data_IF_429315963036
#
_entry.id   IF_429315963036
#
_cell.length_a   1.000
_cell.length_b   1.000
_cell.length_c   1.000
_cell.angle_alpha   90.00
_cell.angle_beta   90.00
_cell.angle_gamma   90.00
#
_symmetry.space_group_name_H-M   'P 1'
#
loop_
_entity.id
_entity.type
_entity.pdbx_description
1 polymer ?
#
# COMPACT_ATOMS: atom_id res chain seq x y z
N UNK A 1 -3.47 -33.17 1.28
CA UNK A 1 -4.54 -31.65 0.59
C UNK A 1 -4.72 -30.90 1.75
N UNK A 2 -4.83 -30.18 2.35
CA UNK A 2 -4.92 -29.34 2.95
C UNK A 2 -5.66 -28.40 2.52
N UNK A 3 -7.20 -28.17 2.86
CA UNK A 3 -7.64 -26.59 1.60
C UNK A 3 -6.93 -25.65 2.73
N UNK A 4 -6.82 -24.82 2.17
CA UNK A 4 -6.33 -23.43 2.82
C UNK A 4 -7.51 -23.43 2.91
N UNK A 5 -7.40 -23.01 4.48
CA UNK A 5 -9.15 -22.13 5.24
C UNK A 5 -8.96 -20.89 4.43
N UNK A 6 -9.72 -20.90 3.62
CA UNK A 6 -10.73 -19.14 3.05
C UNK A 6 -10.62 -18.44 3.98
N UNK A 7 -9.63 -18.15 4.93
CA UNK A 7 -9.75 -17.14 6.71
C UNK A 7 -10.09 -15.88 5.54
N UNK A 8 -11.63 -15.61 6.00
CA UNK A 8 -11.59 -14.00 5.55
C UNK A 8 -10.66 -13.25 5.77
N UNK A 9 -10.45 -11.91 5.43
CA UNK A 9 -9.44 -10.92 5.13
C UNK A 9 -7.74 -11.53 5.28
N UNK A 10 -7.65 -12.82 5.17
CA UNK A 10 -6.16 -13.16 4.45
C UNK A 10 -6.62 -13.59 3.19
N UNK A 11 -6.95 -12.98 2.26
CA UNK A 11 -6.95 -13.45 0.98
C UNK A 11 -7.22 -12.02 0.26
N UNK A 12 -6.46 -11.48 -0.64
CA UNK A 12 -6.82 -10.31 -1.79
C UNK A 12 -7.97 -10.66 -2.79
N UNK A 13 -9.19 -9.76 -2.16
CA UNK A 13 -10.18 -10.59 -4.06
C UNK A 13 -9.90 -9.40 -4.68
N UNK A 14 -10.16 -9.44 -6.26
CA UNK A 14 -10.53 -8.49 -6.80
C UNK A 14 -11.80 -7.98 -6.70
N UNK A 15 -12.78 -8.62 -6.64
CA UNK A 15 -14.28 -8.10 -6.61
C UNK A 15 -14.62 -6.62 -5.43
N UNK A 16 -13.84 -7.45 -4.70
CA UNK A 16 -13.29 -6.19 -3.07
C UNK A 16 -13.22 -5.07 -3.63
N UNK A 17 -11.51 -5.42 -3.77
CA UNK A 17 -10.95 -4.12 -3.93
C UNK A 17 -11.47 -3.32 -5.25
N UNK A 18 -12.02 -3.86 -6.49
CA UNK A 18 -13.20 -2.84 -7.36
C UNK A 18 -14.23 -2.37 -6.79
N UNK A 19 -15.07 -3.00 -5.98
CA UNK A 19 -16.17 -2.56 -4.85
C UNK A 19 -15.76 -1.19 -4.07
N UNK A 20 -14.65 -1.17 -3.65
CA UNK A 20 -13.97 0.62 -3.07
C UNK A 20 -13.58 1.62 -3.98
N UNK A 21 -14.03 1.27 -4.89
CA UNK A 21 -14.38 2.50 -6.16
C UNK A 21 -15.48 3.86 -5.45
N UNK A 22 -16.62 2.76 -4.85
CA UNK A 22 -17.85 3.66 -4.46
C UNK A 22 -18.04 4.48 -3.32
N UNK A 23 -16.89 4.25 -2.25
CA UNK A 23 -15.87 4.62 -1.19
C UNK A 23 -14.81 5.34 -1.36
N UNK A 24 -14.40 5.48 -2.67
CA UNK A 24 -12.74 6.53 -2.72
C UNK A 24 -13.32 7.72 -2.74
N UNK A 25 -12.87 7.94 -1.25
CA UNK A 25 -12.79 9.64 -1.05
C UNK A 25 -12.56 10.28 -2.09
N UNK A 26 -13.76 11.49 -2.35
CA UNK A 26 -13.73 12.84 -3.14
C UNK A 26 -12.76 13.82 -3.14
N UNK A 27 -12.17 13.56 -4.68
CA UNK A 27 -10.84 14.52 -4.42
C UNK A 27 -11.37 16.40 -4.10
N UNK A 28 -10.30 16.33 -3.31
CA UNK A 28 -10.62 18.03 -2.95
C UNK A 28 -10.40 19.05 -3.68
N UNK A 29 -11.30 20.22 -4.20
CA UNK A 29 -11.79 20.45 -5.36
C UNK A 29 -10.52 21.74 -5.87
N UNK A 30 -8.82 21.48 -4.74
CA UNK A 30 -7.90 21.86 -5.57
C UNK A 30 -6.51 21.01 -5.86
N UNK A 31 -7.21 19.62 -5.49
CA UNK A 31 -5.71 18.96 -6.01
C UNK A 31 -5.81 18.49 -7.89
N UNK A 32 -4.57 19.30 -7.82
CA UNK A 32 -4.81 18.70 -9.48
C UNK A 32 -4.82 17.40 -10.06
N UNK A 33 -5.41 17.12 -10.96
CA UNK A 33 -5.03 15.13 -10.86
C UNK A 33 -3.25 14.86 -11.17
N UNK A 34 -3.25 14.04 -10.48
CA UNK A 34 -1.60 13.57 -9.74
C UNK A 34 -1.59 12.09 -10.56
N UNK A 35 -0.36 12.24 -11.25
CA UNK A 35 -0.09 10.49 -11.16
C UNK A 35 -0.05 9.90 -9.82
N UNK A 36 -0.13 8.83 -9.50
CA UNK A 36 -0.22 8.06 -8.42
C UNK A 36 0.98 6.82 -8.61
N UNK A 37 1.98 6.75 -7.99
CA UNK A 37 2.53 5.32 -8.09
C UNK A 37 2.59 4.61 -6.32
N UNK A 38 1.40 3.84 -6.35
CA UNK A 38 1.12 2.97 -5.20
C UNK A 38 2.26 2.08 -5.06
N UNK A 39 3.13 1.96 -3.48
CA UNK A 39 4.02 0.57 -3.09
C UNK A 39 3.04 -0.34 -2.28
N UNK A 40 2.73 -1.26 -2.63
CA UNK A 40 2.07 -2.13 -1.70
C UNK A 40 3.54 -3.34 -1.10
N UNK A 41 3.61 -3.34 0.20
CA UNK A 41 4.30 -4.34 0.72
C UNK A 41 3.60 -5.71 1.50
N UNK A 42 3.99 -6.66 0.61
CA UNK A 42 3.61 -8.39 0.81
C UNK A 42 4.85 -9.26 1.66
N UNK A 43 5.58 -8.64 2.01
CA UNK A 43 6.51 -9.69 2.20
C UNK A 43 6.38 -9.77 3.71
N UNK A 44 6.71 -11.30 4.06
CA UNK A 44 6.61 -11.94 5.39
C UNK A 44 5.51 -11.51 6.34
N UNK A 45 6.44 -10.38 7.11
CA UNK A 45 6.23 -9.98 8.00
C UNK A 45 4.74 -9.11 7.92
N UNK A 46 4.16 -9.13 6.41
CA UNK A 46 2.76 -8.03 6.38
C UNK A 46 1.51 -9.31 5.95
N UNK A 47 1.90 -10.84 6.28
CA UNK A 47 1.10 -11.33 5.82
C UNK A 47 0.60 -11.88 7.42
N UNK A 48 0.43 -11.37 8.01
CA UNK A 48 -0.15 -11.58 9.76
C UNK A 48 -0.99 -10.51 9.95
N UNK A 49 -2.33 -11.45 10.73
CA UNK A 49 -3.39 -10.26 11.10
C UNK A 49 -4.09 -10.90 12.58
N UNK A 50 -4.65 -9.76 13.24
CA UNK A 50 -4.95 -10.44 14.42
C UNK A 50 -6.88 -10.78 14.35
N UNK A 51 -7.22 -10.05 14.11
CA UNK A 51 -8.59 -9.50 14.23
C UNK A 51 -9.72 -9.62 12.93
N UNK A 52 -9.44 -8.76 11.94
CA UNK A 52 -10.34 -8.97 10.44
C UNK A 52 -9.13 -8.98 9.26
N UNK A 53 -8.27 -8.14 8.97
CA UNK A 53 -7.52 -8.55 7.52
C UNK A 53 -6.11 -9.00 8.13
N UNK A 54 -5.38 -9.07 6.83
CA UNK A 54 -3.76 -8.91 7.54
C UNK A 54 -3.59 -7.71 7.11
N UNK A 55 -1.79 -7.23 7.22
CA UNK A 55 -1.40 -6.00 7.55
C UNK A 55 -1.29 -5.70 5.71
N UNK A 56 -1.30 -6.94 5.03
CA UNK A 56 -0.98 -6.96 3.35
C UNK A 56 -2.29 -6.79 2.62
N UNK A 57 -3.11 -7.00 3.26
CA UNK A 57 -4.82 -7.09 2.77
C UNK A 57 -5.22 -5.43 2.81
N UNK A 58 -5.27 -5.27 4.22
CA UNK A 58 -5.27 -3.58 4.91
C UNK A 58 -4.62 -2.61 4.15
N UNK A 59 -3.53 -2.94 3.71
CA UNK A 59 -2.46 -2.43 2.28
C UNK A 59 -3.25 -1.54 1.43
N UNK A 60 -3.27 -2.85 1.13
CA UNK A 60 -3.57 -3.06 -0.83
C UNK A 60 -5.52 -2.43 -0.61
N UNK A 61 -6.17 -3.06 0.49
CA UNK A 61 -7.56 -1.67 0.63
C UNK A 61 -7.58 -0.53 0.72
N UNK A 62 -5.96 0.32 1.52
CA UNK A 62 -6.02 1.58 1.72
C UNK A 62 -5.43 2.42 0.25
N UNK A 63 -4.61 1.65 -0.15
CA UNK A 63 -4.24 2.13 -1.71
C UNK A 63 -4.98 1.92 -2.58
N UNK A 64 -6.12 0.98 -2.38
CA UNK A 64 -7.02 1.05 -4.07
C UNK A 64 -7.93 2.44 -3.45
N UNK A 65 -8.10 2.27 -2.30
CA UNK A 65 -9.21 3.75 -2.35
C UNK A 65 -8.21 4.96 -2.47
N UNK A 66 -6.91 4.86 -2.76
CA UNK A 66 -6.10 6.05 -3.03
C UNK A 66 -6.27 6.30 -4.43
N UNK A 67 -5.65 4.83 -4.98
CA UNK A 67 -5.67 4.80 -6.57
C UNK A 67 -7.18 5.34 -7.09
N UNK A 68 -7.93 4.79 -6.72
CA UNK A 68 -9.38 5.32 -6.89
C UNK A 68 -10.14 6.41 -7.09
N UNK A 69 -9.38 7.51 -5.88
CA UNK A 69 -9.48 8.60 -5.74
C UNK A 69 -8.32 9.32 -7.05
N UNK A 70 -7.65 9.06 -7.62
CA UNK A 70 -6.28 9.53 -8.41
C UNK A 70 -7.20 9.14 -9.82
N UNK A 71 -7.68 7.98 -10.02
CA UNK A 71 -8.29 8.25 -11.48
C UNK A 71 -9.34 8.51 -11.62
N UNK A 72 -10.24 8.64 -10.31
CA UNK A 72 -11.23 9.46 -10.42
C UNK A 72 -11.47 10.90 -11.16
N UNK A 73 -10.43 11.53 -10.28
CA UNK A 73 -9.35 12.91 -10.36
C UNK A 73 -9.37 12.95 -12.06
N UNK A 74 -8.99 11.63 -12.38
CA UNK A 74 -8.44 11.77 -14.53
C UNK A 74 -6.68 11.68 -14.36
N UNK A 75 -6.25 11.35 -13.32
CA UNK A 75 -4.58 10.67 -12.82
C UNK A 75 -4.62 9.66 -13.17
N UNK A 76 -2.64 9.12 -13.51
CA UNK A 76 -2.78 8.30 -14.31
C UNK A 76 -2.43 6.98 -12.82
N UNK A 77 -2.41 6.02 -12.53
CA UNK A 77 -1.95 4.97 -11.39
C UNK A 77 -1.49 3.79 -12.09
N UNK A 78 -0.04 3.44 -11.03
CA UNK A 78 0.82 2.55 -11.27
C UNK A 78 0.97 2.06 -10.04
N UNK A 79 1.81 0.82 -10.05
CA UNK A 79 1.77 0.25 -8.40
C UNK A 79 3.14 -0.76 -9.05
N UNK A 80 3.90 -1.17 -7.46
CA UNK A 80 5.19 -1.31 -7.28
C UNK A 80 4.93 -2.40 -6.25
N UNK A 81 4.35 -3.75 -6.23
CA UNK A 81 4.72 -4.62 -4.97
C UNK A 81 5.48 -5.34 -4.72
N UNK A 82 6.00 -5.33 -3.70
CA UNK A 82 6.89 -5.72 -2.99
C UNK A 82 6.79 -7.49 -2.15
N UNK A 83 7.20 -7.93 -2.05
CA UNK A 83 7.35 -9.43 -1.76
C UNK A 83 8.63 -10.03 -1.27
N UNK A 84 8.66 -11.47 -0.89
CA UNK A 84 9.81 -12.37 -1.02
C UNK A 84 10.44 -12.65 -1.71
N UNK A 85 10.06 -12.02 -3.46
CA UNK A 85 9.98 -12.47 -4.44
C UNK A 85 10.77 -11.34 -5.46
N UNK A 86 10.79 -11.27 -6.34
CA UNK A 86 10.93 -10.05 -7.43
C UNK A 86 10.10 -9.17 -7.33
N UNK A 87 10.19 -7.63 -7.17
CA UNK A 87 9.49 -6.66 -7.12
C UNK A 87 8.31 -6.63 -8.77
N UNK A 88 6.90 -6.74 -8.45
CA UNK A 88 6.26 -6.74 -9.54
C UNK A 88 6.24 -5.19 -9.71
N UNK A 89 6.04 -4.56 -11.02
CA UNK A 89 5.75 -3.03 -11.38
C UNK A 89 4.66 -3.31 -12.39
N UNK A 90 3.07 -2.60 -12.33
CA UNK A 90 2.26 -2.08 -12.81
C UNK A 90 2.46 -0.41 -13.53
N UNK A 91 2.69 -0.40 -14.92
CA UNK A 91 3.49 1.16 -15.01
C UNK A 91 2.19 1.97 -15.22
N UNK A 92 2.68 3.36 -14.77
CA UNK A 92 1.58 4.56 -14.72
C UNK A 92 0.43 4.77 -15.99
N UNK A 93 -0.50 4.06 -15.64
CA UNK A 93 -2.02 4.65 -16.97
C UNK A 93 -3.10 5.02 -16.39
N UNK A 94 -3.90 5.76 -17.22
CA UNK A 94 -4.92 6.74 -17.42
C UNK A 94 -5.89 4.76 -17.32
N UNK A 95 -6.99 5.00 -16.12
CA UNK A 95 -7.80 4.28 -15.96
C UNK A 95 -7.42 2.51 -15.78
N UNK A 96 -6.30 2.90 -15.07
CA UNK A 96 -4.61 1.90 -14.83
C UNK A 96 -5.32 0.86 -13.49
N UNK A 97 -6.60 1.18 -13.05
CA UNK A 97 -7.26 0.59 -11.49
C UNK A 97 -7.31 -0.89 -11.66
N UNK A 98 -7.84 -1.19 -12.62
CA UNK A 98 -8.15 -2.32 -12.83
C UNK A 98 -6.88 -3.60 -13.20
N UNK A 99 -5.91 -2.77 -13.86
CA UNK A 99 -4.42 -3.90 -13.75
C UNK A 99 -3.84 -3.66 -12.28
N UNK A 100 -4.04 -2.45 -12.09
CA UNK A 100 -2.96 -1.98 -10.61
C UNK A 100 -4.10 -3.38 -9.45
N UNK A 101 -5.18 -3.22 -9.49
CA UNK A 101 -5.39 -4.14 -8.40
C UNK A 101 -5.41 -6.07 -9.10
N UNK A 102 -5.42 -6.19 -9.97
CA UNK A 102 -4.31 -7.53 -10.55
C UNK A 102 -3.76 -7.60 -10.03
N UNK A 103 -2.64 -6.77 -10.56
CA UNK A 103 -1.24 -6.64 -10.09
C UNK A 103 -0.89 -6.53 -8.77
N UNK A 104 -1.49 -6.25 -7.63
CA UNK A 104 -1.99 -6.78 -6.17
C UNK A 104 -2.35 -7.51 -5.60
N UNK A 105 -3.67 -8.40 -6.35
CA UNK A 105 -3.84 -9.89 -6.53
C UNK A 105 -2.75 -10.61 -6.54
N UNK A 106 -1.86 -10.69 -7.79
CA UNK A 106 -0.92 -11.64 -8.38
C UNK A 106 -0.23 -11.51 -7.52
N UNK A 107 0.74 -10.09 -7.05
CA UNK A 107 1.58 -9.87 -5.86
C UNK A 107 1.63 -10.93 -4.85
N UNK A 108 0.13 -10.55 -4.09
CA UNK A 108 -0.13 -11.19 -2.98
C UNK A 108 -0.03 -12.80 -3.11
N UNK A 109 -0.72 -13.09 -3.97
CA UNK A 109 -1.16 -14.85 -3.98
C UNK A 109 0.31 -15.42 -4.24
N UNK A 110 1.52 -14.43 -4.97
CA UNK A 110 3.22 -15.75 -5.11
C UNK A 110 3.52 -15.08 -3.54
N UNK A 111 3.24 -13.93 -2.91
CA UNK A 111 3.85 -14.08 -1.66
C UNK A 111 3.37 -14.79 -0.80
N UNK A 112 1.71 -15.25 -0.81
CA UNK A 112 1.10 -16.15 -0.25
C UNK A 112 1.33 -17.68 -0.16
N UNK A 113 1.87 -18.22 -1.45
CA UNK A 113 2.14 -19.46 -2.06
C UNK A 113 3.48 -19.61 -1.28
N UNK A 114 4.80 -18.77 -1.37
CA UNK A 114 5.64 -19.03 -1.42
C UNK A 114 6.08 -18.84 0.82
N UNK A 115 5.39 -17.95 1.38
CA UNK A 115 5.14 -18.12 2.77
C UNK A 115 4.63 -19.71 2.81
N UNK A 116 3.78 -19.79 2.53
CA UNK A 116 3.23 -21.64 1.95
C UNK A 116 3.46 -22.76 2.14
N UNK A 117 5.02 -22.48 1.36
CA UNK A 117 6.10 -23.39 1.01
C UNK A 117 7.26 -23.49 2.19
N UNK A 118 7.10 -22.28 3.07
CA UNK A 118 7.75 -21.95 4.14
C UNK A 118 8.53 -20.95 3.74
N UNK A 119 9.34 -20.29 3.04
CA UNK A 119 9.54 -19.22 2.59
C UNK A 119 9.56 -17.41 3.26
N UNK A 120 9.86 -17.64 4.45
CA UNK A 120 9.48 -16.48 5.27
C UNK A 120 10.51 -15.47 5.65
N UNK A 121 11.69 -15.81 4.75
CA UNK A 121 12.66 -14.94 5.07
C UNK A 121 12.17 -13.01 4.57
N UNK A 122 12.44 -12.22 5.52
CA UNK A 122 11.48 -11.01 5.04
C UNK A 122 12.76 -10.09 4.90
N UNK A 123 13.56 -9.92 3.68
CA UNK A 123 14.46 -9.04 3.35
C UNK A 123 14.03 -7.74 3.44
N UNK A 124 14.99 -6.64 4.19
CA UNK A 124 15.05 -5.25 4.20
C UNK A 124 14.07 -4.67 4.13
N UNK A 125 13.24 -3.50 3.88
CA UNK A 125 12.32 -3.04 3.31
C UNK A 125 12.91 -2.16 2.62
N UNK A 126 14.23 -1.35 2.64
CA UNK A 126 15.01 -0.16 1.94
C UNK A 126 15.61 -0.87 0.18
N UNK A 127 15.41 -2.10 0.75
CA UNK A 127 16.16 -3.38 -0.68
C UNK A 127 14.72 -2.98 -1.85
N UNK A 128 13.85 -3.69 -1.16
CA UNK A 128 12.51 -3.54 -2.42
C UNK A 128 12.45 -1.74 -2.66
N UNK A 129 12.70 -1.07 -1.87
CA UNK A 129 12.50 0.10 -2.67
C UNK A 129 13.39 0.65 -3.49
N UNK A 130 14.84 -0.24 -3.50
CA UNK A 130 15.70 0.30 -4.23
C UNK A 130 15.08 0.56 -5.72
N UNK A 131 15.90 1.36 -6.29
CA UNK A 131 15.68 1.92 -7.89
C UNK A 131 13.97 2.08 -8.07
N UNK A 132 13.10 2.36 -7.22
CA UNK A 132 12.31 2.74 -7.19
C UNK A 132 11.86 4.71 -7.55
N UNK A 133 13.09 5.36 -7.37
CA UNK A 133 13.15 6.58 -7.47
C UNK A 133 13.43 6.80 -9.05
N UNK A 134 13.77 5.96 -10.20
CA UNK A 134 13.52 6.00 -11.34
C UNK A 134 12.87 5.26 -12.45
N UNK A 135 11.99 4.80 -11.24
CA UNK A 135 10.48 4.27 -11.58
C UNK A 135 9.27 5.09 -11.62
N UNK A 136 9.24 6.41 -10.47
CA UNK A 136 8.34 7.38 -10.63
C UNK A 136 8.80 8.67 -11.75
N UNK A 137 7.66 9.14 -12.84
CA UNK A 137 7.80 10.14 -13.27
C UNK A 137 7.44 11.58 -12.36
N UNK A 138 8.26 12.70 -12.83
CA UNK A 138 8.25 13.63 -11.71
C UNK A 138 6.88 14.74 -12.67
N UNK A 139 5.87 15.39 -11.85
CA UNK A 139 5.69 14.78 -10.41
C UNK A 139 4.52 14.03 -10.70
N UNK A 140 4.60 12.88 -9.46
CA UNK A 140 4.31 12.47 -8.82
C UNK A 140 3.98 12.21 -7.42
N UNK A 141 2.41 11.73 -7.27
CA UNK A 141 2.22 11.45 -5.57
C UNK A 141 2.55 10.01 -5.61
N UNK A 142 3.70 9.27 -4.79
CA UNK A 142 4.11 8.10 -4.09
C UNK A 142 3.35 7.78 -2.81
N UNK A 143 3.09 6.81 -2.94
CA UNK A 143 2.18 6.28 -1.46
C UNK A 143 3.18 4.99 -1.43
N UNK A 144 3.42 4.68 0.17
CA UNK A 144 3.86 3.49 0.49
C UNK A 144 3.18 3.08 1.45
N UNK A 145 2.83 1.96 1.40
CA UNK A 145 1.86 0.86 2.76
C UNK A 145 2.88 0.01 3.17
N UNK A 146 3.08 -0.07 4.40
CA UNK A 146 4.29 -1.01 4.78
C UNK A 146 3.67 -1.03 6.25
N UNK A 147 4.24 -2.22 7.29
CA UNK A 147 4.27 -2.27 8.18
C UNK A 147 5.74 -2.01 8.82
N UNK A 148 6.72 -1.49 8.52
CA UNK A 148 7.99 -1.15 8.55
C UNK A 148 8.53 -1.93 9.63
N UNK A 149 8.39 -3.04 10.12
CA UNK A 149 9.07 -3.77 11.25
C UNK A 149 10.67 -4.42 10.67
N UNK A 150 10.40 -4.26 9.46
CA UNK A 150 12.54 -4.58 9.01
C UNK A 150 13.15 -3.69 7.93
N UNK A 151 12.87 -2.03 8.53
CA UNK A 151 13.02 -0.99 7.71
C UNK A 151 14.64 -1.20 7.01
N UNK A 152 15.58 -2.10 7.34
CA UNK A 152 16.68 -1.54 6.79
C UNK A 152 17.63 -0.46 7.00
N UNK A 153 19.19 -0.68 7.14
CA UNK A 153 20.14 0.75 7.38
C UNK A 153 19.60 2.08 6.70
N UNK A 154 19.61 1.64 5.63
CA UNK A 154 19.07 2.87 4.02
C UNK A 154 17.74 3.06 3.94
N UNK A 155 16.87 2.86 5.21
CA UNK A 155 15.35 3.21 4.69
C UNK A 155 15.31 4.59 4.59
N UNK A 156 15.64 5.26 5.74
CA UNK A 156 15.77 6.93 5.96
C UNK A 156 15.93 8.00 4.58
N UNK A 157 17.62 7.41 4.46
CA UNK A 157 18.47 8.03 3.20
C UNK A 157 17.28 7.79 1.70
N UNK A 158 16.52 6.61 1.67
CA UNK A 158 16.03 6.69 0.55
C UNK A 158 14.42 7.13 0.66
N UNK A 159 13.80 7.61 1.91
CA UNK A 159 12.58 8.15 2.02
C UNK A 159 13.29 9.68 1.87
N UNK A 160 14.30 9.94 2.19
CA UNK A 160 14.42 11.69 1.85
C UNK A 160 15.05 11.93 0.69
N UNK A 161 15.44 10.78 -0.10
CA UNK A 161 15.65 11.21 -1.54
C UNK A 161 14.06 11.07 -2.75
N UNK A 162 13.35 10.03 -2.23
CA UNK A 162 11.75 10.04 -3.13
C UNK A 162 10.92 11.59 -1.96
N UNK A 163 10.95 11.63 -1.12
CA UNK A 163 10.27 13.38 -0.69
C UNK A 163 10.98 14.21 -0.93
N UNK A 164 12.30 14.43 -1.45
CA UNK A 164 13.05 15.66 -2.01
C UNK A 164 12.52 15.77 -3.46
N UNK A 165 11.81 14.58 -4.00
CA UNK A 165 11.65 14.67 -5.69
C UNK A 165 9.49 13.99 -5.66
N UNK A 166 9.16 13.42 -5.15
CA UNK A 166 7.47 13.09 -4.60
C UNK A 166 6.77 13.92 -3.50
N UNK A 167 5.97 13.80 -4.02
CA UNK A 167 4.47 14.33 -2.67
C UNK A 167 4.65 12.58 -1.77
N UNK A 168 5.81 12.38 -1.28
CA UNK A 168 5.56 11.11 -0.32
C UNK A 168 4.37 11.14 0.48
N UNK A 169 3.74 10.19 0.76
CA UNK A 169 3.21 9.51 1.80
C UNK A 169 3.71 8.12 2.29
N UNK A 170 3.35 7.85 3.44
CA UNK A 170 3.66 6.34 4.24
C UNK A 170 2.50 6.19 5.04
N UNK A 171 1.87 5.21 4.35
CA UNK A 171 0.77 4.41 5.46
C UNK A 171 1.52 3.07 6.51
N UNK A 172 1.39 3.54 7.40
CA UNK A 172 1.52 2.36 8.65
C UNK A 172 1.01 1.63 9.15
N UNK A 173 1.14 0.46 8.53
CA UNK A 173 -0.22 -0.76 8.50
C UNK A 173 0.37 -1.63 10.29
N UNK A 174 -1.01 -1.52 10.90
CA UNK A 174 -0.27 -2.66 12.22
C UNK A 174 -1.38 -3.11 12.15
N UNK A 175 -1.58 -4.36 13.27
CA UNK A 175 -2.89 -4.79 13.35
C UNK A 175 -3.30 -5.25 15.30
N UNK A 176 -2.45 -4.42 15.76
CA UNK A 176 -2.83 -4.15 17.11
C UNK A 176 -4.18 -3.91 18.05
N UNK A 177 -5.22 -3.77 17.20
CA UNK A 177 -6.38 -3.60 17.45
C UNK A 177 -6.69 -2.04 18.31
N UNK A 178 -5.43 -1.61 18.61
CA UNK A 178 -5.78 -0.12 18.90
C UNK A 178 -5.15 0.85 17.68
N UNK A 179 -5.75 2.15 18.35
CA UNK A 179 -5.29 2.94 17.52
C UNK A 179 -4.17 3.68 17.97
N UNK A 180 -2.81 3.44 17.62
CA UNK A 180 -1.73 4.11 18.20
C UNK A 180 -1.99 5.14 17.43
N UNK A 181 -1.09 6.39 18.05
CA UNK A 181 -1.14 7.42 17.82
C UNK A 181 -1.73 8.10 16.23
N UNK A 182 -2.37 9.05 16.35
CA UNK A 182 -2.18 9.86 14.82
C UNK A 182 -1.07 10.46 14.80
N UNK A 183 0.25 10.28 14.24
CA UNK A 183 1.58 10.77 14.05
C UNK A 183 2.85 9.25 13.94
N UNK A 184 2.67 8.79 13.47
CA UNK A 184 3.61 7.64 13.55
C UNK A 184 4.60 8.26 12.70
N UNK A 185 6.10 8.47 13.34
CA UNK A 185 6.98 8.84 12.20
C UNK A 185 7.98 7.41 12.27
N UNK A 186 8.43 7.71 11.02
CA UNK A 186 8.62 6.52 9.78
C UNK A 186 10.01 7.45 9.47
N UNK A 187 11.44 6.69 10.03
CA UNK A 187 12.64 7.40 10.07
C UNK A 187 12.84 9.04 9.67
N UNK A 188 12.12 9.70 10.36
CA UNK A 188 12.08 11.44 9.78
C UNK A 188 10.56 11.40 9.07
N UNK A 189 9.73 10.64 8.72
CA UNK A 189 8.60 11.14 8.19
C UNK A 189 7.39 10.93 8.33
N UNK A 190 6.76 11.75 8.10
CA UNK A 190 5.64 11.49 8.61
C UNK A 190 4.09 10.51 8.10
N UNK A 191 3.77 9.62 9.26
CA UNK A 191 3.22 8.32 8.01
C UNK A 191 1.67 8.37 8.55
N UNK A 192 0.59 8.16 8.02
CA UNK A 192 -0.91 7.95 8.79
C UNK A 192 -1.05 6.21 9.28
N UNK A 193 -1.16 6.32 10.45
CA UNK A 193 -1.50 5.23 11.40
C UNK A 193 -2.61 4.43 10.27
N UNK A 194 -2.60 3.10 10.23
CA UNK A 194 -3.66 2.63 9.83
C UNK A 194 -3.73 1.27 10.47
N UNK A 195 -5.13 0.60 11.10
CA UNK A 195 -5.26 -0.31 11.88
C UNK A 195 -5.97 -1.26 10.87
N UNK A 196 -5.07 -2.70 10.36
CA UNK A 196 -5.94 -3.68 9.84
C UNK A 196 -7.04 -4.11 10.48
N UNK A 197 -7.34 -3.87 11.52
CA UNK A 197 -8.87 -4.07 12.14
C UNK A 197 -9.81 -3.72 11.75
N UNK A 198 -10.03 -2.47 10.68
CA UNK A 198 -10.33 -1.29 10.64
C UNK A 198 -11.27 -1.77 9.39
N UNK A 199 -12.70 -1.49 8.97
CA UNK A 199 -13.28 -2.06 8.12
C UNK A 199 -12.60 -1.19 6.98
N UNK A 200 -13.00 -1.40 5.33
CA UNK A 200 -12.45 -0.34 4.47
C UNK A 200 -13.08 1.18 4.49
N UNK A 201 -14.84 1.31 4.99
CA UNK A 201 -15.25 2.43 5.41
C UNK A 201 -14.73 3.32 6.00
N UNK A 202 -14.09 2.72 7.10
CA UNK A 202 -13.36 3.78 8.43
C UNK A 202 -11.95 4.34 7.61
N UNK A 203 -11.41 3.26 7.23
CA UNK A 203 -10.48 3.80 6.45
C UNK A 203 -10.74 4.87 5.36
N UNK A 204 -11.50 5.00 4.64
CA UNK A 204 -11.63 5.80 3.83
C UNK A 204 -12.23 7.12 4.20
N UNK A 205 -12.90 6.77 5.74
CA UNK A 205 -12.96 8.19 6.36
C UNK A 205 -11.78 8.94 6.72
N UNK A 206 -11.22 8.29 7.43
CA UNK A 206 -9.77 8.42 7.52
C UNK A 206 -8.45 9.17 6.24
N UNK A 207 -8.63 8.65 5.67
CA UNK A 207 -7.56 9.52 4.52
C UNK A 207 -8.66 10.01 4.10
N UNK A 208 -10.05 10.54 4.16
CA UNK A 208 -10.57 12.06 3.26
C UNK A 208 -10.07 13.16 4.16
N UNK A 209 -9.69 12.85 5.70
CA UNK A 209 -9.38 13.97 6.97
C UNK A 209 -7.97 14.11 6.88
N UNK A 210 -7.32 12.89 6.86
CA UNK A 210 -5.54 12.83 6.88
C UNK A 210 -4.72 13.28 6.01
N UNK A 211 -5.53 13.75 4.77
CA UNK A 211 -4.57 13.97 3.32
C UNK A 211 -4.84 15.82 3.73
N UNK A 212 -5.64 16.37 4.36
CA UNK A 212 -5.45 17.87 4.32
C UNK A 212 -4.81 18.49 4.76
N UNK A 213 -3.03 18.07 5.07
CA UNK A 213 -2.01 18.60 5.47
C UNK A 213 -1.14 18.25 4.31
N UNK A 214 -0.55 19.62 3.98
CA UNK A 214 0.16 19.70 3.10
C UNK A 214 0.54 21.10 1.94
#
# INVERSE_FOLDING_TARGET
MTAALDVPGAALRPAELLALRDLAPCPAEAARPGDCLLVADFRPSMLWGLIRAFRSVAAAEALALIGWRADLAGGRVGLLALGAGAPLAVPLRAGGMAEVIAGMVSAHDTASALASAGQLDDPPLDRGLAGLAALVPDPAELVIASGFGMPGVGLAARLDLLASRHALRLLHVSDSGHTEEIGAEIAGHAALALDASLPPEAVAGMLAGGFRIG
#
